data_IF_680942688110
#
_entry.id   IF_680942688110
#
_cell.length_a   1.000
_cell.length_b   1.000
_cell.length_c   1.000
_cell.angle_alpha   90.00
_cell.angle_beta   90.00
_cell.angle_gamma   90.00
#
_symmetry.space_group_name_H-M   'P 1'
#
loop_
_entity.id
_entity.type
_entity.pdbx_description
1 polymer ?
#
# COMPACT_ATOMS: atom_id res chain seq x y z
N UNK A 1 -11.17 15.11 -25.13
CA UNK A 1 -11.42 14.77 -24.05
C UNK A 1 -10.22 15.33 -22.99
N UNK A 2 -10.85 15.66 -21.78
CA UNK A 2 -9.88 15.67 -20.59
C UNK A 2 -9.85 14.64 -20.20
N UNK A 3 -8.75 14.61 -18.98
CA UNK A 3 -8.02 13.12 -18.62
C UNK A 3 -9.11 12.17 -17.31
N UNK A 4 -10.23 13.64 -16.91
CA UNK A 4 -10.33 12.90 -15.98
C UNK A 4 -12.37 12.46 -16.92
N UNK A 5 -12.10 13.02 -17.92
CA UNK A 5 -13.35 12.12 -18.90
C UNK A 5 -13.10 10.92 -19.53
N UNK A 6 -11.94 10.91 -19.84
CA UNK A 6 -11.60 9.93 -20.28
C UNK A 6 -11.47 8.90 -19.39
N UNK A 7 -10.60 9.08 -18.27
CA UNK A 7 -10.71 7.85 -17.33
C UNK A 7 -11.86 7.80 -16.51
N UNK A 8 -13.13 8.30 -16.41
CA UNK A 8 -14.12 8.25 -16.32
C UNK A 8 -15.05 7.32 -16.88
N UNK A 9 -14.88 7.51 -18.49
CA UNK A 9 -15.11 6.39 -19.50
C UNK A 9 -15.19 5.20 -19.13
N UNK A 10 -13.77 4.79 -19.35
CA UNK A 10 -12.64 3.97 -19.51
C UNK A 10 -13.32 2.72 -18.03
N UNK A 11 -13.43 3.47 -16.73
CA UNK A 11 -13.67 2.55 -15.27
C UNK A 11 -15.24 2.55 -15.41
N UNK A 12 -16.13 3.34 -16.47
CA UNK A 12 -17.66 2.84 -16.56
C UNK A 12 -17.56 1.53 -17.24
N UNK A 13 -16.67 1.63 -18.73
CA UNK A 13 -16.84 0.21 -19.40
C UNK A 13 -15.88 -1.07 -18.60
N UNK A 14 -14.83 -0.64 -17.88
CA UNK A 14 -14.52 -2.16 -17.27
C UNK A 14 -15.13 -2.69 -16.75
N UNK A 15 -15.03 -4.18 -16.14
CA UNK A 15 -15.72 -4.67 -16.26
C UNK A 15 -14.60 -5.42 -14.73
N UNK A 16 -13.52 -5.67 -14.84
CA UNK A 16 -12.49 -6.01 -14.00
C UNK A 16 -10.80 -5.38 -13.61
N UNK A 17 -11.40 -4.01 -13.44
CA UNK A 17 -10.14 -3.25 -13.22
C UNK A 17 -9.73 -3.68 -11.94
N UNK A 18 -8.32 -3.50 -11.83
CA UNK A 18 -7.51 -3.66 -10.81
C UNK A 18 -6.62 -2.64 -10.75
N UNK A 19 -6.86 -1.94 -9.00
CA UNK A 19 -5.79 -0.90 -8.58
C UNK A 19 -4.09 -1.02 -8.05
N UNK A 20 -3.41 -0.64 -8.54
CA UNK A 20 -2.53 -1.24 -7.76
C UNK A 20 -1.57 -0.11 -7.12
N UNK A 21 -1.23 0.17 -6.08
CA UNK A 21 -1.22 1.43 -5.49
C UNK A 21 0.25 1.10 -4.60
N UNK A 22 0.83 2.81 -4.05
CA UNK A 22 1.73 2.65 -3.32
C UNK A 22 1.32 3.60 -1.79
N UNK A 23 2.50 4.07 -1.27
CA UNK A 23 2.45 5.22 -0.52
C UNK A 23 1.69 6.41 -0.62
N UNK A 24 2.32 7.16 -1.61
CA UNK A 24 1.48 7.95 -2.41
C UNK A 24 -0.14 8.20 -2.37
N UNK A 25 -0.90 6.61 -2.65
CA UNK A 25 -2.17 6.73 -1.85
C UNK A 25 -2.88 7.29 -0.58
N UNK A 26 -2.01 7.27 0.05
CA UNK A 26 -2.12 7.63 1.68
C UNK A 26 -1.83 9.04 1.77
N UNK A 27 -1.17 9.69 1.09
CA UNK A 27 -0.54 11.09 1.35
C UNK A 27 -1.55 12.14 1.55
N UNK A 28 -2.89 12.03 1.03
CA UNK A 28 -3.78 13.58 1.20
C UNK A 28 -4.99 12.37 2.46
N UNK A 29 -4.07 11.33 3.14
CA UNK A 29 -4.66 10.86 4.54
C UNK A 29 -3.94 11.16 5.68
N UNK A 30 -2.90 12.08 5.42
CA UNK A 30 -1.92 12.53 6.74
C UNK A 30 -0.81 11.54 6.61
N UNK A 31 -0.87 10.44 5.76
CA UNK A 31 0.68 9.79 5.99
C UNK A 31 1.37 9.62 4.82
N UNK A 32 2.73 10.47 5.24
CA UNK A 32 3.83 10.57 4.60
C UNK A 32 4.33 9.29 3.79
N UNK A 33 4.47 9.66 2.41
CA UNK A 33 5.71 8.95 1.97
C UNK A 33 6.70 8.65 1.97
N UNK A 34 7.50 7.53 1.44
CA UNK A 34 8.87 7.15 1.52
C UNK A 34 9.90 8.24 1.08
N UNK A 35 9.57 8.92 0.00
CA UNK A 35 10.53 9.12 -0.65
C UNK A 35 10.19 10.77 -1.28
N UNK A 36 9.24 11.17 -1.14
CA UNK A 36 9.04 12.55 -1.62
C UNK A 36 9.70 13.55 -0.81
N UNK A 37 10.11 14.73 -1.27
CA UNK A 37 9.86 16.19 0.17
C UNK A 37 9.48 15.98 1.08
N UNK A 38 9.96 15.76 2.35
CA UNK A 38 9.30 15.55 3.66
C UNK A 38 8.46 14.43 3.56
N UNK A 39 9.10 13.11 2.97
CA UNK A 39 8.83 11.93 3.00
C UNK A 39 10.17 11.59 4.01
N UNK A 40 9.33 10.18 4.63
CA UNK A 40 9.93 8.97 6.21
C UNK A 40 11.42 9.35 5.65
N UNK A 41 11.89 9.13 4.83
CA UNK A 41 13.28 9.15 4.56
C UNK A 41 14.47 10.37 4.39
N UNK A 42 13.41 11.31 3.94
CA UNK A 42 14.38 12.55 4.56
C UNK A 42 14.38 13.30 5.14
N UNK A 43 13.71 12.81 6.14
CA UNK A 43 13.93 12.96 7.94
C UNK A 43 14.67 12.54 8.57
N UNK A 44 15.64 11.57 8.35
CA UNK A 44 16.71 11.11 9.18
C UNK A 44 18.12 11.31 8.59
N UNK A 45 18.82 12.09 7.73
CA UNK A 45 19.89 12.90 7.35
C UNK A 45 20.83 12.73 8.80
N UNK A 46 20.37 12.63 9.84
CA UNK A 46 21.22 13.01 11.31
C UNK A 46 21.29 11.38 11.86
N UNK A 47 20.80 10.34 11.63
CA UNK A 47 20.80 9.39 12.32
C UNK A 47 21.70 8.02 11.81
N UNK A 48 22.59 7.74 12.48
CA UNK A 48 23.21 6.52 12.54
C UNK A 48 23.17 5.34 11.86
N UNK A 49 21.74 4.93 11.52
CA UNK A 49 20.92 3.97 10.92
C UNK A 49 20.09 4.37 9.84
N UNK A 50 20.05 3.59 8.59
CA UNK A 50 19.22 4.61 7.23
C UNK A 50 17.87 3.97 7.66
N UNK A 51 16.83 4.79 7.44
CA UNK A 51 15.03 3.86 7.68
C UNK A 51 14.97 2.89 6.90
N UNK A 52 15.41 2.02 5.80
CA UNK A 52 16.02 0.81 5.29
C UNK A 52 16.70 -0.11 6.13
N UNK A 53 17.94 0.50 6.92
CA UNK A 53 18.44 -0.86 7.81
C UNK A 53 17.43 -0.91 8.71
N UNK A 54 17.03 0.57 9.50
CA UNK A 54 15.61 0.41 10.79
C UNK A 54 14.38 -0.51 10.20
N UNK A 55 14.25 -0.64 9.12
CA UNK A 55 12.98 -1.02 8.46
C UNK A 55 13.50 -2.82 8.41
N UNK A 56 14.79 -3.06 9.14
CA UNK A 56 14.94 -4.14 8.14
C UNK A 56 14.64 -5.74 9.00
N UNK A 57 15.05 -6.91 8.59
CA UNK A 57 15.14 -8.26 9.63
C UNK A 57 15.75 -7.74 10.88
N UNK A 58 17.27 -8.18 10.16
CA UNK A 58 18.28 -7.38 11.12
C UNK A 58 18.29 -6.98 12.23
N UNK A 59 18.14 -5.67 11.62
CA UNK A 59 17.71 -4.60 12.45
C UNK A 59 16.95 -4.93 14.03
N UNK A 60 15.44 -4.98 13.26
CA UNK A 60 14.47 -5.73 14.35
C UNK A 60 15.35 -7.00 15.68
N UNK A 61 15.94 -7.73 15.05
CA UNK A 61 16.72 -8.87 15.79
C UNK A 61 18.01 -8.31 16.51
N UNK A 62 18.51 -7.56 15.75
CA UNK A 62 19.87 -6.86 16.89
C UNK A 62 19.60 -5.60 17.83
N UNK A 63 18.50 -4.81 17.99
CA UNK A 63 18.21 -3.48 18.13
C UNK A 63 16.44 -3.29 18.58
N UNK A 64 15.78 -4.41 18.47
CA UNK A 64 14.35 -4.44 19.17
C UNK A 64 13.84 -2.94 19.50
N UNK A 65 14.65 -2.78 20.54
CA UNK A 65 13.75 -1.75 21.27
C UNK A 65 13.95 -0.29 20.38
N UNK A 66 14.91 0.30 19.93
CA UNK A 66 14.91 1.07 18.57
C UNK A 66 14.20 0.83 17.57
N UNK A 67 14.11 -0.33 16.71
CA UNK A 67 13.07 -0.92 16.24
C UNK A 67 11.95 -0.75 16.37
N UNK A 68 11.16 -0.95 17.58
CA UNK A 68 9.81 -0.64 18.01
C UNK A 68 9.59 1.04 18.33
N UNK A 69 10.74 1.56 18.73
CA UNK A 69 10.61 3.04 18.57
C UNK A 69 10.35 3.94 17.21
N UNK A 70 11.16 3.38 16.47
CA UNK A 70 10.82 3.57 14.87
C UNK A 70 9.41 3.45 14.32
N UNK A 71 9.67 2.24 14.65
CA UNK A 71 8.07 1.93 13.97
C UNK A 71 6.58 2.38 14.70
N UNK A 72 6.82 2.72 16.01
CA UNK A 72 5.62 3.61 16.52
C UNK A 72 6.06 4.80 15.68
N UNK A 73 6.89 5.53 16.03
CA UNK A 73 6.98 7.20 15.27
C UNK A 73 6.45 7.19 13.57
N UNK A 74 6.74 6.08 12.66
CA UNK A 74 7.42 6.24 11.56
C UNK A 74 6.29 5.43 10.72
N UNK A 75 5.57 4.35 10.77
CA UNK A 75 5.14 3.52 10.73
C UNK A 75 3.28 3.14 11.02
N UNK A 76 3.17 3.75 12.55
CA UNK A 76 2.02 3.74 12.96
C UNK A 76 1.15 5.52 13.10
N UNK A 77 -0.08 5.29 11.82
CA UNK A 77 -0.65 6.84 11.69
C UNK A 77 -1.93 6.88 12.78
N UNK A 78 -2.29 6.80 14.03
CA UNK A 78 -3.37 6.19 14.59
C UNK A 78 -4.63 6.92 14.11
N UNK A 79 -4.24 8.24 13.83
CA UNK A 79 -5.57 9.07 13.75
C UNK A 79 -5.96 9.04 11.79
N UNK A 80 -5.10 8.57 11.40
CA UNK A 80 -5.24 8.54 9.43
C UNK A 80 -6.49 7.96 9.30
N UNK A 81 -7.35 8.56 8.60
CA UNK A 81 -8.98 8.15 8.05
C UNK A 81 -8.33 7.88 6.59
N UNK A 82 -9.20 7.25 5.63
CA UNK A 82 -9.39 6.55 4.71
C UNK A 82 -9.84 8.26 3.61
N UNK A 83 -8.73 8.62 2.14
CA UNK A 83 -9.29 9.90 1.62
C UNK A 83 -10.35 9.15 0.58
N UNK A 84 -10.24 10.94 -0.20
CA UNK A 84 -11.50 10.15 -1.39
C UNK A 84 -11.21 9.50 -2.16
N UNK A 85 -9.88 8.92 -2.75
CA UNK A 85 -9.41 8.10 -3.33
C UNK A 85 -10.11 6.64 -2.78
N UNK A 86 -9.38 6.05 -1.60
CA UNK A 86 -9.71 5.02 -0.91
C UNK A 86 -11.41 4.56 -1.00
N UNK A 87 -12.20 5.85 -0.65
CA UNK A 87 -13.36 5.41 -0.96
C UNK A 87 -14.33 5.66 -2.46
N UNK A 88 -13.54 5.90 -3.14
CA UNK A 88 -13.56 5.92 -4.70
C UNK A 88 -13.69 4.42 -5.27
N UNK A 89 -12.51 3.74 -4.98
CA UNK A 89 -11.93 3.14 -5.03
C UNK A 89 -12.55 1.37 -4.47
N UNK A 90 -13.38 1.31 -3.35
CA UNK A 90 -14.56 0.78 -2.24
C UNK A 90 -16.12 0.83 -3.15
N UNK A 91 -16.27 2.02 -3.51
CA UNK A 91 -17.20 1.99 -4.57
C UNK A 91 -17.36 1.49 -5.72
N UNK A 92 -16.07 2.10 -6.39
CA UNK A 92 -16.10 0.99 -7.39
C UNK A 92 -15.95 -0.58 -7.52
N UNK A 93 -15.74 -0.68 -6.42
CA UNK A 93 -15.63 -2.32 -6.13
C UNK A 93 -16.97 -2.68 -5.93
N UNK A 94 -17.67 -2.06 -4.74
CA UNK A 94 -19.04 -1.95 -4.73
C UNK A 94 -19.95 -2.60 -5.83
N UNK A 95 -19.71 -1.17 -7.29
CA UNK A 95 -19.97 -0.72 -8.41
C UNK A 95 -20.16 -2.42 -9.20
N UNK A 96 -18.92 -2.98 -9.16
CA UNK A 96 -18.63 -4.41 -9.86
C UNK A 96 -17.33 -3.85 -11.14
N UNK A 97 -16.91 -2.74 -10.93
CA UNK A 97 -15.88 -2.20 -12.23
C UNK A 97 -14.61 -2.54 -11.40
N UNK A 98 -14.43 -2.53 -9.84
CA UNK A 98 -13.04 -2.96 -9.60
C UNK A 98 -13.08 -4.09 -8.90
N UNK A 99 -12.06 -4.95 -9.30
CA UNK A 99 -12.24 -6.55 -8.73
C UNK A 99 -11.05 -6.83 -7.88
N UNK A 100 -9.78 -6.10 -7.95
CA UNK A 100 -9.30 -5.98 -6.46
C UNK A 100 -8.35 -4.70 -6.63
N UNK A 101 -7.88 -4.48 -4.99
CA UNK A 101 -6.64 -3.79 -4.94
C UNK A 101 -5.24 -4.65 -4.80
N UNK A 102 -4.69 -4.32 -4.96
CA UNK A 102 -3.06 -4.50 -4.69
C UNK A 102 -1.96 -3.43 -4.07
N UNK A 103 -1.49 -3.61 -3.07
CA UNK A 103 -1.45 -2.22 -2.28
C UNK A 103 0.11 -2.90 -1.64
N UNK A 104 1.07 -2.02 -1.65
CA UNK A 104 2.32 -2.00 -0.84
C UNK A 104 2.26 -1.28 0.15
N UNK A 105 0.82 -0.51 0.45
CA UNK A 105 1.26 0.03 1.83
C UNK A 105 0.09 -0.61 2.80
N UNK A 106 0.89 -0.68 4.34
CA UNK A 106 0.72 -1.40 5.46
C UNK A 106 -0.82 -0.80 6.49
N UNK A 107 -1.03 0.17 6.16
CA UNK A 107 -1.77 1.17 6.62
C UNK A 107 -3.59 0.81 6.60
N UNK A 108 -3.86 -0.27 5.99
CA UNK A 108 -5.28 -0.31 6.22
C UNK A 108 -6.03 -0.16 5.73
N UNK A 109 -5.94 1.15 5.45
CA UNK A 109 -6.78 2.20 4.85
C UNK A 109 -7.99 1.87 3.32
N UNK A 110 -7.50 1.28 3.27
CA UNK A 110 -8.44 0.12 1.64
C UNK A 110 -9.68 -0.44 2.63
N UNK A 111 -9.27 -1.20 3.69
CA UNK A 111 -9.95 -1.68 4.40
C UNK A 111 -10.80 -1.11 5.09
N UNK A 112 -10.53 -0.28 5.77
CA UNK A 112 -11.30 1.04 6.19
C UNK A 112 -12.11 1.44 5.59
N UNK A 113 -11.62 1.80 4.22
CA UNK A 113 -12.98 2.23 3.23
C UNK A 113 -14.15 1.55 3.12
N UNK A 114 -13.96 0.11 2.83
CA UNK A 114 -15.01 -0.81 2.72
C UNK A 114 -14.42 -1.54 2.03
N UNK A 115 -13.01 -1.68 1.08
CA UNK A 115 -12.72 -2.54 0.02
C UNK A 115 -12.46 -3.94 0.24
N UNK A 116 -12.58 -5.12 0.06
CA UNK A 116 -13.28 -6.28 0.03
C UNK A 116 -12.05 -7.32 -0.22
N UNK A 117 -11.62 -7.38 -1.53
CA UNK A 117 -10.29 -7.80 -2.28
C UNK A 117 -9.07 -7.00 -2.20
N UNK A 118 -8.22 -7.27 -1.24
CA UNK A 118 -7.30 -6.42 -1.02
C UNK A 118 -6.02 -7.23 -0.85
N UNK A 119 -5.22 -6.95 -1.72
CA UNK A 119 -3.91 -7.63 -1.77
C UNK A 119 -2.77 -7.24 -1.11
N UNK A 120 -2.59 -6.91 0.27
CA UNK A 120 -1.77 -6.10 1.04
C UNK A 120 0.21 -6.72 0.75
N UNK A 121 0.81 -6.37 -0.39
CA UNK A 121 2.24 -7.30 -0.35
C UNK A 121 2.87 -7.19 0.46
N UNK A 122 2.96 -6.22 1.33
CA UNK A 122 4.05 -5.36 2.90
C UNK A 122 3.26 -6.05 3.70
N UNK A 123 2.29 -6.88 3.65
CA UNK A 123 1.60 -6.92 4.92
C UNK A 123 0.79 -6.05 5.63
N UNK A 124 0.72 -5.80 6.97
CA UNK A 124 -0.61 -5.14 7.68
C UNK A 124 0.29 -4.50 9.33
N UNK A 125 0.25 -3.29 9.55
CA UNK A 125 0.19 -2.28 11.08
C UNK A 125 -1.05 -3.36 11.52
N UNK A 126 -1.83 -3.79 11.32
CA UNK A 126 -3.44 -3.85 11.68
C UNK A 126 -2.73 -5.25 12.84
N UNK A 127 -2.30 -6.19 12.12
CA UNK A 127 -1.70 -7.70 12.83
C UNK A 127 -0.16 -7.92 12.91
N UNK A 128 -0.66 -8.84 14.46
CA UNK A 128 1.00 -8.64 15.02
C UNK A 128 0.69 -10.12 15.29
N UNK A 129 1.89 -10.79 15.74
CA UNK A 129 2.46 -12.15 15.77
C UNK A 129 3.48 -12.36 16.87
N UNK A 130 3.99 -13.52 17.86
CA UNK A 130 4.61 -13.66 18.33
C UNK A 130 5.35 -14.69 17.51
N UNK A 131 6.74 -14.31 17.60
CA UNK A 131 7.90 -15.04 16.35
C UNK A 131 8.17 -16.72 17.28
N UNK A 132 7.99 -16.74 18.36
CA UNK A 132 8.21 -18.08 18.96
C UNK A 132 6.68 -19.38 18.50
N UNK A 133 5.59 -18.50 19.30
CA UNK A 133 4.69 -19.67 19.42
C UNK A 133 3.55 -19.23 18.71
N UNK A 134 3.66 -17.87 17.76
CA UNK A 134 2.89 -17.60 16.58
C UNK A 134 1.55 -16.61 16.84
N UNK A 135 1.65 -16.85 18.27
CA UNK A 135 0.41 -16.34 19.31
C UNK A 135 -0.17 -14.76 18.20
N UNK A 136 -1.42 -14.53 17.60
CA UNK A 136 -1.86 -13.49 17.12
C UNK A 136 -2.17 -12.51 18.23
N UNK A 137 -1.64 -10.91 17.41
CA UNK A 137 -2.39 -9.75 18.53
C UNK A 137 -2.54 -8.93 17.57
N UNK A 138 -2.87 -7.63 18.46
CA UNK A 138 -3.24 -6.49 17.65
C UNK A 138 -2.02 -5.13 17.40
N UNK A 139 -2.32 -4.46 16.50
CA UNK A 139 -1.44 -3.03 16.65
C UNK A 139 -1.62 -2.46 18.17
N UNK A 140 -2.71 -2.49 18.70
CA UNK A 140 -2.99 -2.19 20.10
C UNK A 140 -1.76 -2.53 21.27
N UNK A 141 -1.79 -4.19 21.05
CA UNK A 141 -1.17 -4.51 21.99
C UNK A 141 0.52 -4.33 21.94
N UNK A 142 1.08 -4.18 20.84
CA UNK A 142 2.20 -3.47 20.13
C UNK A 142 2.15 -2.12 20.49
N UNK A 143 1.58 -1.13 20.49
CA UNK A 143 1.25 0.52 21.19
C UNK A 143 1.47 0.09 22.80
N UNK A 144 0.84 -0.55 23.83
CA UNK A 144 0.84 -0.96 24.85
C UNK A 144 1.59 -1.26 25.43
N UNK A 145 2.61 -2.31 25.01
CA UNK A 145 3.52 -2.70 25.34
C UNK A 145 4.86 -2.54 24.79
N UNK A 146 5.50 -1.36 25.86
CA UNK A 146 6.90 -0.74 25.83
C UNK A 146 8.14 -0.97 26.77
N UNK A 147 9.15 -1.09 26.35
CA UNK A 147 9.97 -0.56 25.04
C UNK A 147 9.76 -1.79 23.35
N UNK A 148 9.65 -2.75 24.66
CA UNK A 148 9.58 -4.14 23.56
C UNK A 148 8.44 -5.06 23.59
N UNK A 149 7.28 -5.09 23.00
CA UNK A 149 5.83 -5.95 23.20
C UNK A 149 6.46 -7.45 22.87
N UNK A 150 6.57 -7.97 24.11
CA UNK A 150 6.74 -9.62 24.94
C UNK A 150 5.61 -10.78 24.81
N UNK A 151 5.24 -11.22 24.18
CA UNK A 151 4.12 -12.72 24.57
C UNK A 151 4.75 -13.76 25.72
N UNK A 152 3.44 -13.76 26.16
CA UNK A 152 3.28 -14.63 27.78
C UNK A 152 4.50 -15.69 27.50
N UNK A 153 5.10 -16.47 26.17
CA UNK A 153 5.88 -17.30 26.18
C UNK A 153 7.88 -17.06 26.16
N UNK A 154 7.31 -15.44 26.06
CA UNK A 154 8.78 -14.75 26.29
C UNK A 154 8.93 -14.28 24.92
N UNK A 155 8.74 -14.87 23.82
CA UNK A 155 8.96 -14.25 22.25
C UNK A 155 8.51 -12.64 22.25
N UNK A 156 9.12 -12.55 21.21
CA UNK A 156 8.57 -11.17 20.86
C UNK A 156 7.44 -10.86 20.13
N UNK A 157 6.82 -10.12 20.15
CA UNK A 157 5.70 -10.15 19.41
C UNK A 157 5.81 -8.68 18.08
N UNK A 158 5.85 -9.09 17.12
CA UNK A 158 6.31 -8.57 15.79
C UNK A 158 4.91 -8.10 14.99
N UNK A 159 5.09 -7.20 14.46
CA UNK A 159 3.70 -6.54 13.32
C UNK A 159 4.31 -7.25 12.24
N UNK A 160 2.50 -7.83 11.84
CA UNK A 160 2.47 -8.59 10.74
C UNK A 160 3.11 -7.58 8.96
N UNK A 161 4.23 -7.04 9.19
CA UNK A 161 4.67 -6.32 8.20
C UNK A 161 6.15 -6.88 7.41
N UNK A 162 6.31 -7.23 6.15
CA UNK A 162 7.13 -7.46 5.77
C UNK A 162 8.55 -6.61 5.78
N UNK A 163 9.35 -6.68 6.39
CA UNK A 163 10.48 -6.20 6.49
C UNK A 163 11.40 -6.23 5.87
N UNK A 164 12.10 -4.87 5.02
CA UNK A 164 13.37 -5.67 4.25
C UNK A 164 14.55 -6.71 4.47
N UNK A 165 14.89 -7.46 3.65
CA UNK A 165 15.41 -8.69 3.89
C UNK A 165 14.68 -10.25 4.24
N UNK A 166 13.30 -9.99 4.23
CA UNK A 166 11.90 -10.77 3.95
C UNK A 166 11.66 -11.24 2.64
N UNK A 167 11.27 -12.13 2.71
CA UNK A 167 9.67 -12.51 1.73
C UNK A 167 8.61 -12.01 1.39
N UNK A 168 8.00 -11.66 0.46
CA UNK A 168 6.49 -11.28 0.61
C UNK A 168 5.83 -12.83 0.78
N UNK A 169 4.99 -12.77 0.90
CA UNK A 169 3.82 -13.66 0.77
C UNK A 169 3.36 -14.45 0.05
N UNK A 170 3.30 -15.86 -0.64
CA UNK A 170 3.79 -16.56 -1.81
C UNK A 170 1.92 -16.70 -2.51
N UNK A 171 1.29 -16.43 -1.32
CA UNK A 171 -0.11 -16.60 -1.52
C UNK A 171 -0.58 -15.27 -1.76
N UNK A 172 -0.30 -14.32 -1.36
CA UNK A 172 -0.77 -12.87 -1.93
C UNK A 172 -0.09 -12.25 -3.20
N UNK A 173 0.92 -13.07 -3.36
CA UNK A 173 1.90 -13.00 -4.92
C UNK A 173 0.50 -13.33 -5.59
N UNK A 174 0.53 -14.64 -5.50
CA UNK A 174 0.02 -15.58 -6.51
C UNK A 174 -1.35 -14.84 -6.79
N UNK A 175 -2.55 -14.61 -5.67
CA UNK A 175 -3.66 -13.55 -5.85
C UNK A 175 -3.49 -12.76 -6.66
N UNK A 176 -2.28 -11.70 -6.00
CA UNK A 176 -2.49 -10.37 -7.00
C UNK A 176 -1.69 -10.67 -8.43
N UNK A 177 -1.24 -11.21 -8.74
CA UNK A 177 -0.58 -11.86 -9.93
C UNK A 177 -2.19 -12.29 -10.44
N UNK A 178 -2.42 -13.16 -10.30
CA UNK A 178 -4.17 -13.76 -10.81
C UNK A 178 -5.28 -12.61 -10.96
N UNK A 179 -4.73 -11.39 -10.18
CA UNK A 179 -6.03 -10.29 -10.09
C UNK A 179 -5.26 -9.87 -11.64
N UNK A 180 -4.71 -9.39 -11.82
CA UNK A 180 -3.17 -8.00 -12.48
C UNK A 180 -3.43 -9.18 -13.50
N UNK A 181 -3.29 -10.24 -14.06
CA UNK A 181 -3.55 -11.03 -15.19
C UNK A 181 -5.02 -10.83 -15.91
N UNK A 182 -5.80 -11.13 -15.08
CA UNK A 182 -7.74 -11.01 -15.22
C UNK A 182 -7.86 -10.26 -15.22
N UNK A 183 -7.22 -8.89 -14.87
CA UNK A 183 -7.78 -7.09 -15.24
C UNK A 183 -7.62 -6.92 -16.89
N UNK A 184 -9.35 -6.10 -16.99
CA UNK A 184 -9.06 -5.48 -18.38
C UNK A 184 -8.70 -4.39 -18.38
N UNK A 185 -8.49 -3.48 -17.49
CA UNK A 185 -7.92 -2.51 -16.93
C UNK A 185 -6.70 -2.54 -15.63
N UNK A 186 -5.75 -1.84 -15.76
CA UNK A 186 -4.49 -1.97 -14.25
C UNK A 186 -4.40 0.24 -14.03
N UNK A 187 -4.97 0.24 -12.78
CA UNK A 187 -4.87 1.55 -12.33
C UNK A 187 -3.87 1.75 -11.47
N UNK A 188 -2.70 2.02 -12.01
CA UNK A 188 -1.43 2.49 -10.98
C UNK A 188 -1.01 3.79 -10.54
N UNK A 189 -1.19 3.89 -9.41
CA UNK A 189 -1.14 4.79 -8.66
C UNK A 189 -0.63 5.24 -7.50
N UNK A 190 -0.29 6.44 -7.05
CA UNK A 190 0.81 6.72 -5.81
C UNK A 190 2.06 5.90 -5.44
N UNK A 191 2.89 5.38 -6.57
CA UNK A 191 3.51 4.68 -6.35
C UNK A 191 5.19 5.18 -7.29
N UNK A 192 6.33 5.21 -7.10
CA UNK A 192 7.65 5.22 -7.56
C UNK A 192 7.46 3.56 -8.51
N UNK A 193 7.68 2.68 -8.44
CA UNK A 193 7.73 1.30 -9.09
C UNK A 193 8.96 0.86 -8.82
N UNK A 194 9.56 1.43 -7.65
CA UNK A 194 10.66 0.87 -7.64
C UNK A 194 11.25 0.10 -6.60
N UNK A 195 10.85 -0.21 -6.14
CA UNK A 195 10.75 -1.66 -4.60
C UNK A 195 9.90 -2.54 -4.71
N UNK A 196 11.35 -3.71 -5.87
CA UNK A 196 10.88 -5.12 -5.69
C UNK A 196 11.17 -6.35 -4.82
N UNK A 197 10.16 -7.41 -4.88
CA UNK A 197 9.47 -8.10 -6.31
C UNK A 197 7.88 -6.83 -6.67
N UNK A 198 7.94 -6.45 -5.69
CA UNK A 198 6.51 -6.04 -5.60
C UNK A 198 6.28 -4.77 -7.03
N UNK A 199 6.76 -3.72 -6.65
CA UNK A 199 7.38 -3.60 -8.75
C UNK A 199 7.08 -4.13 -9.65
N UNK A 200 7.75 -5.57 -10.12
CA UNK A 200 7.53 -6.38 -10.83
C UNK A 200 5.91 -6.66 -11.62
N UNK A 201 5.18 -6.65 -10.26
CA UNK A 201 3.81 -7.78 -10.65
C UNK A 201 2.96 -6.83 -11.63
N UNK A 202 3.28 -5.57 -11.83
CA UNK A 202 2.46 -4.79 -13.03
C UNK A 202 2.92 -5.18 -14.55
N UNK A 203 3.92 -6.03 -14.55
CA UNK A 203 4.66 -6.52 -15.91
C UNK A 203 3.54 -7.78 -16.06
N UNK A 204 2.49 -8.37 -15.03
CA UNK A 204 1.64 -9.42 -15.87
C UNK A 204 0.48 -9.35 -16.30
N UNK A 205 0.06 -7.79 -16.10
CA UNK A 205 -0.62 -7.28 -16.79
C UNK A 205 -1.11 -7.35 -18.48
N UNK A 206 -1.90 -7.75 -18.94
CA UNK A 206 -2.15 -8.15 -20.36
C UNK A 206 -3.72 -7.36 -20.87
N UNK A 207 -4.39 -6.59 -20.28
CA UNK A 207 -5.60 -6.11 -20.48
C UNK A 207 -5.35 -4.66 -21.28
N UNK A 208 -6.23 -4.27 -21.29
CA UNK A 208 -6.42 -2.98 -22.57
C UNK A 208 -6.13 -2.08 -22.14
N UNK A 209 -6.60 -1.32 -20.79
CA UNK A 209 -6.02 -0.22 -20.63
C UNK A 209 -5.30 0.03 -19.14
N UNK A 210 -3.85 0.53 -19.14
CA UNK A 210 -2.94 0.42 -18.66
C UNK A 210 -3.07 1.88 -18.64
N UNK A 211 -3.02 2.66 -16.90
CA UNK A 211 -3.68 3.43 -16.57
C UNK A 211 -2.70 4.16 -15.36
N UNK A 212 -1.76 5.27 -15.15
CA UNK A 212 -0.90 5.56 -14.48
C UNK A 212 -1.33 6.91 -13.87
N UNK A 213 -1.64 7.30 -12.66
CA UNK A 213 -2.03 8.27 -11.62
C UNK A 213 -0.84 8.68 -10.38
N UNK A 214 -0.05 9.52 -11.02
CA UNK A 214 1.27 9.41 -10.24
C UNK A 214 1.49 10.96 -10.50
N UNK A 215 2.31 11.49 -9.71
CA UNK A 215 2.42 13.11 -9.22
C UNK A 215 4.25 13.08 -9.99
N UNK A 216 4.59 11.93 -10.08
CA UNK A 216 6.36 12.24 -10.35
C UNK A 216 6.17 11.02 -11.62
N UNK A 217 7.17 11.24 -12.20
CA UNK A 217 7.71 9.98 -13.61
C UNK A 217 7.83 8.50 -12.79
N UNK A 218 7.34 7.37 -13.90
CA UNK A 218 7.31 6.24 -13.52
C UNK A 218 8.25 5.18 -14.65
N UNK A 219 8.80 3.69 -14.82
CA UNK A 219 8.71 3.27 -15.60
C UNK A 219 7.64 2.68 -16.41
N UNK A 220 6.48 3.30 -16.30
CA UNK A 220 5.49 2.65 -16.60
C UNK A 220 4.80 3.82 -17.20
N UNK A 221 5.32 5.22 -17.08
CA UNK A 221 4.75 6.25 -18.45
C UNK A 221 4.42 5.42 -19.73
N UNK A 222 5.71 5.26 -20.18
CA UNK A 222 5.94 4.87 -21.60
C UNK A 222 4.44 3.73 -22.19
N UNK A 223 4.29 2.91 -21.19
CA UNK A 223 3.49 2.04 -21.59
C UNK A 223 1.79 2.06 -21.40
N UNK A 224 1.64 3.40 -20.49
CA UNK A 224 0.73 4.00 -20.29
C UNK A 224 -0.77 4.88 -21.25
N UNK A 225 -1.77 4.06 -21.70
CA UNK A 225 -2.76 4.89 -22.59
C UNK A 225 -2.82 5.82 -21.81
N UNK A 226 -3.30 6.06 -20.29
CA UNK A 226 -3.75 7.65 -19.81
C UNK A 226 -2.43 7.46 -18.62
N UNK A 227 -1.56 8.75 -18.70
CA UNK A 227 -1.16 9.56 -17.55
C UNK A 227 -1.75 11.01 -16.93
N UNK A 228 -2.00 10.94 -15.62
CA UNK A 228 -2.48 12.19 -15.19
C UNK A 228 -1.43 12.64 -13.74
N UNK A 229 -0.58 13.45 -13.92
CA UNK A 229 0.40 14.23 -13.01
C UNK A 229 -1.08 15.04 -11.94
N UNK A 230 -1.45 14.33 -11.23
CA UNK A 230 -2.39 14.90 -10.10
C UNK A 230 -2.83 14.33 -8.79
N UNK A 231 -3.12 14.92 -7.23
CA UNK A 231 -3.21 14.26 -6.41
C UNK A 231 -4.45 12.66 -6.74
N UNK A 232 -3.78 11.43 -6.38
CA UNK A 232 -4.52 10.57 -6.61
C UNK A 232 -6.17 10.18 -6.34
N UNK A 233 -6.29 10.63 -4.75
CA UNK A 233 -7.74 10.51 -4.68
C UNK A 233 -8.73 11.66 -4.55
N UNK A 234 -8.05 12.79 -5.21
CA UNK A 234 -9.30 13.82 -5.59
C UNK A 234 -9.42 13.05 -7.29
N UNK A 235 -8.43 12.56 -8.06
CA UNK A 235 -8.47 12.05 -9.32
C UNK A 235 -9.57 10.84 -9.53
N UNK A 236 -9.23 9.98 -8.71
CA UNK A 236 -9.89 8.39 -8.73
C UNK A 236 -11.45 9.25 -8.07
N UNK A 237 -11.96 9.95 -7.04
CA UNK A 237 -12.88 10.54 -6.65
C UNK A 237 -13.59 11.21 -8.01
N UNK A 238 -13.07 12.30 -8.54
CA UNK A 238 -13.20 12.88 -9.71
C UNK A 238 -13.57 12.21 -10.86
N UNK A 239 -13.31 11.00 -11.28
CA UNK A 239 -13.67 10.51 -12.57
C UNK A 239 -14.28 8.80 -11.67
N UNK A 240 -15.12 9.09 -10.60
CA UNK A 240 -16.40 8.37 -10.53
C UNK A 240 -17.22 8.04 -11.54
N UNK A 241 -17.51 6.97 -11.99
CA UNK A 241 -18.66 6.61 -12.82
C UNK A 241 -20.25 7.50 -12.05
N UNK A 242 -21.59 8.06 -12.71
CA UNK A 242 -22.04 8.53 -12.05
C UNK A 242 -23.18 7.07 -11.61
N UNK A 243 -24.00 7.08 -10.77
CA UNK A 243 -24.74 6.25 -10.22
C UNK A 243 -26.03 5.86 -11.52
N UNK A 244 -25.75 4.39 -11.48
CA UNK A 244 -27.01 4.02 -12.71
C UNK A 244 -28.22 3.96 -11.89
#
# INVERSE_FOLDING_TARGET
>A
MDSIEKLRTILSASRRAVFFGGAGMSTESGIPDFRSAGGIYSETLHQEFSPEQMASHSFLMAHPAEFFDFYRRRFVYLDAAPNAGHTALAELERRGHLAAIVTQNIDGLHQAAGSKTVYELHGSIRRAHCTDCGAHYTLDYIMEHTPIPCCSCGGIVRPDVVLYEESLDPATIEGAVAAIRAADTLIIGGTSLIVYPAAGLIDYFRGEHLILINKSETRADRRAELVIRAPIGATLHAALPEPR
#
